data_IF_646836804518
#
_entry.id   IF_646836804518
#
_cell.length_a   1.000
_cell.length_b   1.000
_cell.length_c   1.000
_cell.angle_alpha   90.00
_cell.angle_beta   90.00
_cell.angle_gamma   90.00
#
_symmetry.space_group_name_H-M   'P 1'
#
loop_
_entity.id
_entity.type
_entity.pdbx_description
1 polymer ?
#
# COMPACT_ATOMS: atom_id res chain seq x y z
N UNK A 1 8.95 63.38 -12.18
CA UNK A 1 8.95 62.49 -13.01
C UNK A 1 10.43 61.45 -12.77
N UNK A 2 9.43 59.97 -12.26
CA UNK A 2 10.34 59.31 -11.76
C UNK A 2 9.61 57.90 -11.67
N UNK A 3 9.12 57.28 -12.73
CA UNK A 3 8.55 55.59 -12.60
C UNK A 3 9.64 54.64 -12.41
N UNK A 4 9.65 53.81 -11.14
CA UNK A 4 9.90 52.98 -10.61
C UNK A 4 9.06 51.64 -11.40
N UNK A 5 9.90 50.61 -12.16
CA UNK A 5 9.14 49.69 -12.60
C UNK A 5 9.34 48.31 -11.58
N UNK A 6 8.38 47.98 -10.87
CA UNK A 6 8.56 46.50 -10.46
C UNK A 6 8.37 45.51 -11.31
N UNK A 7 9.30 45.14 -11.44
CA UNK A 7 9.77 43.44 -12.34
C UNK A 7 9.34 42.89 -11.22
N UNK A 8 8.26 42.13 -11.45
CA UNK A 8 7.78 40.74 -10.42
C UNK A 8 8.47 39.66 -11.45
N UNK A 9 9.15 39.22 -11.50
CA UNK A 9 9.72 37.87 -11.45
C UNK A 9 8.58 36.74 -11.38
N UNK A 10 7.09 36.25 -12.24
CA UNK A 10 6.59 34.87 -12.45
C UNK A 10 7.43 33.49 -11.85
N UNK A 11 7.78 32.83 -11.48
CA UNK A 11 8.67 31.73 -11.05
C UNK A 11 6.69 30.85 -11.46
N UNK A 12 7.22 29.67 -12.93
CA UNK A 12 6.46 29.25 -13.31
C UNK A 12 5.75 27.90 -11.88
N UNK A 13 4.97 28.25 -11.57
CA UNK A 13 4.60 26.63 -10.44
C UNK A 13 4.06 25.93 -11.28
N UNK A 14 4.56 24.43 -11.76
CA UNK A 14 4.48 23.77 -12.67
C UNK A 14 3.32 23.04 -11.80
N UNK A 15 2.06 22.76 -12.30
CA UNK A 15 1.29 21.49 -11.53
C UNK A 15 1.30 20.79 -11.47
N UNK A 16 1.23 20.26 -9.92
CA UNK A 16 1.40 18.89 -9.30
C UNK A 16 0.94 17.53 -10.28
N UNK A 17 -0.27 17.99 -10.94
CA UNK A 17 -0.93 17.15 -11.77
C UNK A 17 0.01 16.27 -12.70
N UNK A 18 0.65 17.08 -13.55
CA UNK A 18 1.99 17.00 -14.50
C UNK A 18 2.91 16.21 -14.30
N UNK A 19 3.59 16.12 -13.05
CA UNK A 19 4.43 15.45 -11.97
C UNK A 19 4.28 13.81 -12.13
N UNK A 20 3.17 13.68 -11.57
CA UNK A 20 2.56 12.71 -11.26
C UNK A 20 2.30 11.73 -12.72
N UNK A 21 1.52 12.33 -13.94
CA UNK A 21 1.53 11.60 -15.30
C UNK A 21 2.53 11.73 -15.56
N UNK A 22 3.43 12.29 -15.68
CA UNK A 22 5.05 11.73 -16.09
C UNK A 22 5.42 10.61 -15.42
N UNK A 23 5.27 11.06 -14.03
CA UNK A 23 5.98 9.21 -13.27
C UNK A 23 5.49 8.43 -13.30
N UNK A 24 3.75 7.95 -13.55
CA UNK A 24 3.03 7.15 -13.74
C UNK A 24 3.55 6.87 -15.51
N UNK A 25 3.52 7.38 -16.50
CA UNK A 25 4.10 7.08 -17.91
C UNK A 25 5.45 6.50 -17.47
N UNK A 26 6.16 6.86 -16.81
CA UNK A 26 8.11 6.48 -17.00
C UNK A 26 7.84 5.34 -16.00
N UNK A 27 6.94 5.28 -15.17
CA UNK A 27 6.82 3.71 -14.88
C UNK A 27 6.22 2.73 -15.55
N UNK A 28 4.73 2.80 -15.82
CA UNK A 28 4.55 1.77 -17.61
C UNK A 28 5.85 1.43 -18.23
N UNK A 29 6.52 2.51 -19.02
CA UNK A 29 7.48 2.40 -19.58
C UNK A 29 8.95 1.32 -19.46
N UNK A 30 9.01 2.04 -18.09
CA UNK A 30 10.30 1.09 -17.26
C UNK A 30 9.55 -0.46 -16.87
N UNK A 31 8.61 -0.86 -16.47
CA UNK A 31 7.69 -1.84 -17.11
C UNK A 31 7.79 -3.08 -17.89
N UNK A 32 7.22 -1.66 -18.97
CA UNK A 32 7.37 -2.31 -20.64
C UNK A 32 8.58 -2.89 -21.18
N UNK A 33 9.36 -1.79 -20.53
CA UNK A 33 11.01 -2.10 -20.99
C UNK A 33 11.70 -3.27 -20.79
N UNK A 34 11.41 -3.66 -19.07
CA UNK A 34 11.83 -4.64 -18.38
C UNK A 34 11.04 -5.91 -19.11
N UNK A 35 9.69 -6.09 -19.19
CA UNK A 35 9.00 -7.39 -20.24
C UNK A 35 9.73 -7.00 -21.80
N UNK A 36 10.18 -6.33 -22.08
CA UNK A 36 10.66 -6.09 -23.54
C UNK A 36 12.17 -6.78 -23.54
N UNK A 37 12.94 -7.00 -22.70
CA UNK A 37 14.51 -7.37 -22.53
C UNK A 37 14.12 -8.62 -21.68
N UNK A 38 12.91 -9.29 -21.31
CA UNK A 38 13.54 -10.49 -20.98
C UNK A 38 13.51 -11.71 -22.07
N UNK A 39 12.56 -11.78 -23.17
CA UNK A 39 12.95 -12.41 -24.33
C UNK A 39 14.26 -12.62 -24.62
N UNK A 40 15.15 -11.61 -24.53
CA UNK A 40 16.33 -11.35 -25.37
C UNK A 40 17.34 -12.10 -24.30
N UNK A 41 17.11 -12.29 -22.95
CA UNK A 41 17.42 -12.80 -21.90
C UNK A 41 17.11 -14.33 -21.72
N UNK A 42 15.95 -14.48 -22.69
CA UNK A 42 15.98 -16.21 -21.96
C UNK A 42 16.42 -16.98 -23.13
N UNK A 43 16.86 -16.61 -24.50
CA UNK A 43 17.09 -17.33 -25.71
C UNK A 43 18.97 -17.27 -25.14
N UNK A 44 19.35 -17.18 -24.04
CA UNK A 44 20.90 -17.17 -23.86
C UNK A 44 20.91 -18.05 -22.70
N UNK A 45 21.58 -19.58 -23.44
CA UNK A 45 21.94 -20.91 -22.51
C UNK A 45 21.30 -21.59 -21.99
N UNK A 46 20.50 -22.83 -22.61
CA UNK A 46 20.21 -23.77 -21.58
C UNK A 46 21.39 -24.70 -21.23
N UNK A 47 21.34 -24.67 -19.80
CA UNK A 47 22.30 -25.12 -19.46
C UNK A 47 21.74 -25.26 -17.76
N UNK A 48 21.69 -26.48 -17.22
CA UNK A 48 21.56 -27.26 -15.97
C UNK A 48 20.07 -26.74 -15.21
N UNK A 49 19.64 -27.55 -15.31
CA UNK A 49 18.10 -27.50 -14.36
C UNK A 49 18.84 -27.17 -12.80
N UNK A 50 18.73 -26.33 -12.47
CA UNK A 50 19.54 -25.93 -11.24
C UNK A 50 18.09 -25.65 -10.29
N UNK A 51 18.18 -26.72 -9.14
CA UNK A 51 16.73 -27.02 -8.36
C UNK A 51 16.33 -25.89 -7.44
N UNK A 52 15.33 -25.64 -7.76
CA UNK A 52 14.33 -24.11 -6.58
C UNK A 52 15.67 -23.55 -5.65
N UNK A 53 15.29 -22.47 -5.59
CA UNK A 53 16.74 -22.19 -4.53
C UNK A 53 16.41 -22.30 -3.35
N UNK A 54 17.24 -22.44 -2.33
CA UNK A 54 17.28 -22.06 -0.84
C UNK A 54 16.04 -21.86 -0.37
N UNK A 55 16.16 -22.51 1.05
CA UNK A 55 15.42 -22.44 2.50
C UNK A 55 14.90 -20.99 2.65
N UNK A 56 15.52 -20.11 2.39
CA UNK A 56 15.56 -18.62 3.01
C UNK A 56 15.32 -17.93 1.65
N UNK A 57 14.36 -17.59 2.00
CA UNK A 57 14.63 -16.34 0.55
C UNK A 57 14.24 -14.53 1.35
N UNK A 58 14.88 -13.80 1.31
CA UNK A 58 14.77 -12.22 1.47
C UNK A 58 14.51 -11.13 0.40
N UNK A 59 13.72 -10.62 0.27
CA UNK A 59 13.05 -10.12 -0.57
C UNK A 59 13.02 -8.52 -0.16
N UNK A 60 13.89 -7.35 -1.20
CA UNK A 60 13.51 -6.21 -0.44
C UNK A 60 13.38 -4.91 -1.60
N UNK A 61 12.97 -4.28 -1.84
CA UNK A 61 12.69 -2.88 -3.14
C UNK A 61 11.98 -1.59 -2.47
N UNK A 62 11.86 -0.83 -3.74
CA UNK A 62 11.49 0.07 -3.72
C UNK A 62 10.01 -0.18 -4.29
N UNK A 63 8.83 0.51 -3.70
CA UNK A 63 7.31 0.63 -4.08
C UNK A 63 6.86 2.15 -4.49
N UNK A 64 6.20 2.08 -5.49
CA UNK A 64 5.73 3.37 -5.92
C UNK A 64 3.83 2.79 -5.36
N UNK A 65 3.22 3.86 -4.96
CA UNK A 65 1.67 3.60 -4.42
C UNK A 65 1.02 4.47 -5.37
N UNK A 66 0.02 4.01 -5.69
CA UNK A 66 -0.53 4.95 -6.80
C UNK A 66 -2.46 4.99 -6.43
N UNK A 67 -3.07 6.01 -6.79
CA UNK A 67 -4.91 5.62 -6.76
C UNK A 67 -4.98 5.30 -5.17
N UNK A 68 -4.42 5.59 -4.27
CA UNK A 68 -4.91 5.55 -2.39
C UNK A 68 -5.38 6.75 -2.58
N UNK A 69 -6.74 5.79 -2.01
CA UNK A 69 -8.26 5.90 -1.78
C UNK A 69 -8.36 5.78 -0.40
N UNK A 70 -8.32 6.54 0.41
CA UNK A 70 -8.58 6.42 1.88
C UNK A 70 -9.97 7.11 2.42
N UNK A 71 -11.20 6.45 3.01
CA UNK A 71 -11.77 7.19 3.99
C UNK A 71 -11.98 6.74 5.33
N UNK A 72 -11.59 7.42 6.28
CA UNK A 72 -11.89 7.12 7.93
C UNK A 72 -12.74 7.96 8.36
N UNK A 73 -13.67 7.23 9.17
CA UNK A 73 -14.37 7.94 10.24
C UNK A 73 -13.90 7.22 11.87
N UNK A 74 -14.12 8.14 12.10
CA UNK A 74 -13.56 8.11 13.68
C UNK A 74 -14.57 8.13 14.49
N UNK A 75 -14.30 7.51 15.63
CA UNK A 75 -15.96 7.84 17.09
C UNK A 75 -15.95 9.38 16.77
N UNK A 76 -17.47 9.59 16.83
CA UNK A 76 -17.98 10.70 16.98
C UNK A 76 -18.73 11.01 18.74
N UNK A 77 -18.89 11.99 19.27
CA UNK A 77 -19.52 12.11 20.66
C UNK A 77 -21.18 12.23 20.56
N UNK A 78 -21.94 12.61 19.12
CA UNK A 78 -23.04 12.69 19.54
C UNK A 78 -24.19 11.32 18.41
N UNK A 79 -23.10 10.68 17.85
CA UNK A 79 -23.88 9.43 17.06
C UNK A 79 -23.15 8.56 17.22
N UNK A 80 -22.20 8.19 17.76
CA UNK A 80 -21.53 7.09 17.62
C UNK A 80 -20.27 7.04 16.39
N UNK A 81 -20.54 7.30 15.11
CA UNK A 81 -19.59 7.35 14.29
C UNK A 81 -19.30 9.02 13.92
N UNK A 82 -18.35 9.83 14.06
CA UNK A 82 -17.88 10.85 13.41
C UNK A 82 -18.49 10.82 11.66
N UNK A 83 -17.71 12.48 11.42
CA UNK A 83 -17.91 12.69 10.13
C UNK A 83 -16.38 11.38 9.02
N UNK A 84 -17.26 11.41 8.38
CA UNK A 84 -16.42 10.38 7.12
C UNK A 84 -15.75 11.24 6.38
N UNK A 85 -14.33 11.30 6.30
CA UNK A 85 -13.36 11.82 5.92
C UNK A 85 -12.76 11.24 4.56
N UNK A 86 -12.85 11.80 3.59
CA UNK A 86 -12.31 11.24 2.40
C UNK A 86 -10.81 12.20 2.85
N UNK A 87 -9.32 11.21 2.68
CA UNK A 87 -8.07 11.98 2.82
C UNK A 87 -7.92 12.86 1.62
N UNK A 88 -8.03 12.34 0.31
CA UNK A 88 -7.50 13.12 -0.44
C UNK A 88 -8.69 14.22 -0.72
N UNK A 89 -10.09 14.27 -1.02
CA UNK A 89 -11.16 14.81 -1.03
C UNK A 89 -11.35 15.99 0.13
N UNK A 90 -11.25 15.69 1.00
CA UNK A 90 -11.92 16.39 2.58
C UNK A 90 -10.50 17.74 2.77
N UNK A 91 -8.85 16.43 2.72
CA UNK A 91 -8.15 16.94 3.33
C UNK A 91 -6.89 17.62 2.34
N UNK A 92 -7.26 17.61 1.47
CA UNK A 92 -6.30 17.35 0.04
C UNK A 92 -4.90 17.01 0.01
N UNK A 93 -5.24 15.36 0.91
CA UNK A 93 -3.95 14.60 0.91
C UNK A 93 -3.98 13.58 -0.12
N UNK A 94 -2.10 13.63 -0.83
CA UNK A 94 -1.61 12.90 -1.41
C UNK A 94 -2.41 11.58 -1.74
N UNK A 95 -2.86 11.24 -3.38
CA UNK A 95 -3.27 10.08 -3.72
C UNK A 95 -1.61 9.10 -4.03
N UNK A 96 -0.47 9.60 -4.08
CA UNK A 96 0.78 8.67 -4.74
C UNK A 96 1.31 9.10 -3.37
N UNK A 97 2.55 7.73 -3.04
CA UNK A 97 3.61 7.75 -2.74
C UNK A 97 4.18 7.00 -3.29
N UNK A 98 5.86 7.09 -1.84
CA UNK A 98 7.19 6.15 -2.69
C UNK A 98 7.16 5.31 -0.90
N UNK A 99 7.54 4.01 -1.68
CA UNK A 99 7.42 2.79 0.11
C UNK A 99 8.83 1.63 -0.17
N UNK A 100 9.23 1.26 1.02
CA UNK A 100 9.89 0.50 1.16
C UNK A 100 8.80 -0.69 1.36
N UNK A 101 8.80 -1.51 0.83
CA UNK A 101 8.48 -3.07 0.93
C UNK A 101 10.09 -4.54 1.40
N UNK A 102 9.76 -5.08 2.17
CA UNK A 102 10.59 -5.91 2.09
C UNK A 102 9.72 -7.51 3.00
N UNK A 103 10.03 -8.44 2.19
CA UNK A 103 9.47 -9.62 2.43
C UNK A 103 10.74 -10.98 2.44
N UNK A 104 10.29 -12.16 3.16
CA UNK A 104 11.25 -13.04 3.46
C UNK A 104 9.96 -14.66 3.30
N UNK A 105 10.54 -15.57 3.08
CA UNK A 105 9.87 -16.62 3.10
C UNK A 105 10.63 -17.93 3.83
N UNK A 106 10.38 -19.04 4.34
CA UNK A 106 10.92 -19.50 4.68
C UNK A 106 10.60 -20.65 4.14
N UNK A 107 10.98 -21.90 4.32
CA UNK A 107 10.71 -23.40 3.24
C UNK A 107 10.78 -24.28 4.27
N UNK A 108 10.02 -24.74 5.20
CA UNK A 108 10.64 -25.89 5.89
C UNK A 108 10.87 -27.03 5.21
N UNK A 109 9.76 -27.23 3.91
CA UNK A 109 10.20 -28.56 3.35
C UNK A 109 9.15 -27.77 1.84
N UNK A 110 9.51 -29.19 1.10
CA UNK A 110 8.55 -28.95 -0.24
C UNK A 110 7.48 -28.52 -0.21
N UNK A 111 6.38 -28.77 0.80
CA UNK A 111 4.75 -28.55 0.95
C UNK A 111 4.54 -27.32 2.06
N UNK A 112 5.56 -27.08 2.74
CA UNK A 112 5.22 -25.74 3.84
C UNK A 112 6.33 -24.69 3.72
N UNK A 113 6.17 -23.57 3.46
CA UNK A 113 6.31 -22.23 3.90
C UNK A 113 5.87 -21.44 4.70
N UNK A 114 7.03 -20.59 4.91
CA UNK A 114 5.75 -19.41 6.38
C UNK A 114 6.54 -17.80 5.70
N UNK A 115 5.55 -17.25 4.97
CA UNK A 115 6.11 -15.88 4.73
C UNK A 115 5.49 -14.72 5.17
N UNK A 116 6.48 -13.89 5.14
CA UNK A 116 6.35 -12.81 6.06
C UNK A 116 6.27 -11.69 4.79
N UNK A 117 5.77 -10.01 5.44
CA UNK A 117 6.25 -8.98 4.59
C UNK A 117 6.01 -7.81 5.54
N UNK A 118 6.72 -6.96 4.98
CA UNK A 118 6.28 -5.67 5.89
C UNK A 118 6.30 -4.22 4.66
N UNK A 119 5.72 -2.93 4.41
CA UNK A 119 6.11 -2.07 4.01
C UNK A 119 4.94 -0.95 4.51
N UNK A 120 5.81 0.21 4.83
CA UNK A 120 4.98 1.48 5.13
C UNK A 120 4.51 2.10 4.08
N UNK A 121 3.34 2.99 4.21
CA UNK A 121 3.21 3.75 3.12
C UNK A 121 2.58 4.85 3.97
N UNK A 122 3.35 6.15 3.55
CA UNK A 122 3.05 7.85 4.33
C UNK A 122 2.58 8.53 3.21
N UNK A 123 1.11 9.18 3.42
CA UNK A 123 0.57 10.02 2.85
C UNK A 123 0.25 11.63 3.65
N UNK A 124 0.27 12.44 2.89
CA UNK A 124 0.62 13.77 3.18
C UNK A 124 -0.43 14.48 2.87
N UNK A 125 -1.00 15.52 3.22
CA UNK A 125 -1.80 16.58 3.13
C UNK A 125 -2.31 17.91 3.66
N UNK A 126 -2.49 19.32 2.67
CA UNK A 126 -2.76 20.04 3.41
C UNK A 126 -3.83 20.69 2.64
N UNK A 127 -4.84 21.28 3.21
CA UNK A 127 -5.87 21.99 2.38
C UNK A 127 -6.30 23.19 3.15
N UNK A 128 -7.04 24.65 3.00
CA UNK A 128 -8.01 25.27 3.40
C UNK A 128 -9.17 24.03 3.35
N UNK A 129 -10.22 23.72 4.64
CA UNK A 129 -11.31 23.35 4.54
C UNK A 129 -12.51 23.68 3.82
N UNK A 130 -13.29 23.65 2.90
CA UNK A 130 -14.82 23.89 2.26
C UNK A 130 -15.55 23.60 2.74
N UNK A 131 -15.68 22.57 4.07
CA UNK A 131 -17.04 22.14 4.64
C UNK A 131 -16.42 21.95 6.08
N UNK A 132 -16.96 22.08 6.99
CA UNK A 132 -17.16 21.51 8.53
C UNK A 132 -16.95 19.96 8.82
N UNK A 133 -15.71 19.80 9.86
CA UNK A 133 -15.69 18.50 9.91
C UNK A 133 -15.73 17.91 11.54
N UNK A 134 -16.11 16.82 11.82
CA UNK A 134 -16.00 16.41 13.14
C UNK A 134 -15.54 15.50 13.23
N UNK A 135 -14.55 15.60 14.22
CA UNK A 135 -13.08 14.42 14.64
C UNK A 135 -13.49 14.10 16.46
N UNK A 136 -14.08 13.31 17.06
CA UNK A 136 -14.00 12.87 18.44
C UNK A 136 -14.96 14.34 18.40
N UNK A 137 -14.57 14.97 19.96
CA UNK A 137 -15.13 16.06 20.48
C UNK A 137 -15.14 17.49 19.71
N UNK A 138 -13.80 17.99 18.75
CA UNK A 138 -13.67 18.42 18.08
C UNK A 138 -14.13 18.85 17.04
N UNK A 139 -14.78 20.56 16.55
CA UNK A 139 -15.87 20.80 14.90
C UNK A 139 -14.66 21.43 14.52
N UNK A 140 -14.01 21.22 13.30
CA UNK A 140 -13.26 22.50 12.71
C UNK A 140 -14.25 22.86 11.49
N UNK A 141 -14.17 24.01 11.93
CA UNK A 141 -15.32 24.85 11.10
C UNK A 141 -14.48 25.14 9.53
N UNK A 142 -15.27 25.83 8.83
CA UNK A 142 -14.82 26.12 6.99
C UNK A 142 -13.90 27.00 7.07
N UNK A 143 -13.02 27.08 6.48
CA UNK A 143 -11.88 28.10 5.98
C UNK A 143 -10.67 27.45 6.95
N UNK A 144 -11.03 26.74 8.01
CA UNK A 144 -9.87 26.33 8.64
C UNK A 144 -8.40 25.74 7.90
N UNK A 145 -7.33 25.99 8.00
CA UNK A 145 -6.19 25.12 7.24
C UNK A 145 -5.63 23.94 8.14
N UNK A 146 -5.74 23.04 6.90
CA UNK A 146 -5.31 21.50 7.83
C UNK A 146 -4.52 21.06 7.25
N UNK A 147 -3.14 20.62 8.13
CA UNK A 147 -2.00 19.54 7.71
C UNK A 147 -2.53 18.28 8.26
N UNK A 148 -2.10 17.33 7.23
CA UNK A 148 -2.72 16.12 7.55
C UNK A 148 -1.16 15.25 6.96
N UNK A 149 -0.99 13.92 7.90
CA UNK A 149 -0.67 12.51 7.94
C UNK A 149 -1.28 11.89 8.04
N UNK A 150 -0.80 10.68 7.18
CA UNK A 150 -1.27 9.02 7.23
C UNK A 150 -0.47 7.92 7.26
N UNK A 151 0.04 7.60 8.03
CA UNK A 151 0.86 6.47 7.99
C UNK A 151 -0.05 5.11 8.31
N UNK A 152 0.21 3.76 7.46
CA UNK A 152 -0.02 2.75 7.31
C UNK A 152 0.96 1.83 7.42
N UNK A 153 1.48 1.16 8.33
CA UNK A 153 2.49 0.02 8.59
C UNK A 153 1.42 -1.59 8.62
N UNK A 154 1.87 -2.06 7.50
CA UNK A 154 1.26 -3.35 7.04
C UNK A 154 2.22 -4.11 7.27
N UNK A 155 1.65 -5.35 8.07
CA UNK A 155 2.52 -6.68 8.32
C UNK A 155 1.76 -7.46 7.73
N UNK A 156 2.47 -8.57 6.94
CA UNK A 156 1.48 -9.83 6.66
C UNK A 156 2.62 -11.29 6.85
N UNK A 157 1.78 -12.11 7.50
CA UNK A 157 2.26 -13.62 7.70
C UNK A 157 1.28 -14.30 7.47
N UNK A 158 1.61 -15.55 6.54
CA UNK A 158 1.04 -16.07 5.65
C UNK A 158 2.05 -17.46 5.96
N UNK A 159 1.20 -18.79 6.27
CA UNK A 159 1.39 -20.07 6.20
C UNK A 159 1.17 -20.61 4.76
N UNK A 160 1.92 -21.18 4.10
CA UNK A 160 1.72 -21.52 2.55
C UNK A 160 1.80 -22.81 2.86
N UNK A 161 0.69 -23.71 2.17
CA UNK A 161 0.73 -25.15 1.88
C UNK A 161 0.67 -25.40 0.55
N UNK A 162 1.69 -26.15 0.28
CA UNK A 162 1.75 -26.35 -1.98
C UNK A 162 1.66 -27.75 -2.13
N UNK A 163 0.35 -27.96 -2.33
CA UNK A 163 -0.79 -28.99 -2.18
C UNK A 163 -0.51 -29.78 -3.56
N UNK A 164 -0.04 -28.80 -4.67
CA UNK A 164 0.70 -29.40 -5.92
C UNK A 164 2.26 -28.57 -6.04
N UNK A 165 2.97 -29.56 -6.86
CA UNK A 165 4.61 -28.77 -7.04
C UNK A 165 5.01 -30.02 -8.38
N UNK A 166 5.64 -29.33 -9.16
CA UNK A 166 6.30 -29.94 -10.44
C UNK A 166 7.38 -28.97 -10.66
N UNK A 167 8.30 -29.05 -11.35
CA UNK A 167 9.46 -28.56 -11.80
C UNK A 167 8.94 -26.89 -12.80
N UNK A 168 7.61 -26.93 -12.96
CA UNK A 168 6.97 -25.81 -13.78
C UNK A 168 6.36 -24.92 -12.54
N UNK A 169 4.94 -25.67 -11.99
CA UNK A 169 4.38 -25.26 -11.08
C UNK A 169 3.98 -25.44 -9.52
N UNK A 170 3.81 -24.20 -9.07
CA UNK A 170 3.59 -24.94 -7.62
C UNK A 170 2.28 -23.91 -7.04
N UNK A 171 1.50 -24.55 -7.06
CA UNK A 171 -0.28 -24.09 -6.22
C UNK A 171 0.07 -24.39 -4.71
N UNK A 172 -0.39 -23.25 -3.70
CA UNK A 172 -0.63 -23.61 -2.41
C UNK A 172 -1.59 -22.77 -2.03
N UNK A 173 -2.00 -23.33 -0.81
CA UNK A 173 -2.98 -22.33 -0.19
C UNK A 173 -2.55 -21.66 0.83
N UNK A 174 -2.94 -20.55 1.35
CA UNK A 174 -2.07 -19.62 1.97
C UNK A 174 -3.35 -18.76 3.29
N UNK A 175 -3.45 -19.55 4.47
CA UNK A 175 -3.91 -18.90 5.67
C UNK A 175 -2.77 -18.24 5.82
N UNK A 176 -3.65 -17.07 6.68
CA UNK A 176 -2.52 -16.11 7.34
C UNK A 176 -3.09 -15.00 8.10
N UNK A 177 -2.45 -14.31 8.39
CA UNK A 177 -2.56 -12.53 9.25
C UNK A 177 -2.25 -10.92 8.83
N UNK A 178 -3.34 -10.21 8.85
CA UNK A 178 -2.66 -9.08 8.05
C UNK A 178 -2.95 -8.25 9.20
N UNK A 179 -1.55 -7.42 9.64
CA UNK A 179 -2.23 -6.30 10.77
C UNK A 179 -1.88 -4.83 10.10
N UNK A 180 -2.49 -4.41 9.86
CA UNK A 180 -2.66 -2.82 9.56
C UNK A 180 -2.99 -1.88 10.64
N UNK A 181 -1.60 -1.45 10.79
CA UNK A 181 -1.15 -0.05 11.73
C UNK A 181 -1.79 1.11 11.40
N UNK A 182 -2.38 1.80 11.29
CA UNK A 182 -3.19 2.66 10.91
C UNK A 182 -2.55 4.07 11.78
N UNK A 183 -1.64 5.26 11.73
CA UNK A 183 -1.39 6.16 12.11
C UNK A 183 -1.97 7.48 11.58
N UNK A 184 -2.60 8.22 12.00
CA UNK A 184 -3.88 9.52 11.06
C UNK A 184 -3.23 10.81 12.50
N UNK A 185 -2.46 11.55 11.77
CA UNK A 185 -2.73 12.95 12.45
C UNK A 185 -2.97 14.06 11.44
N UNK A 186 -3.98 14.88 12.46
CA UNK A 186 -4.26 16.51 11.56
C UNK A 186 -3.86 17.38 12.86
N UNK A 187 -3.49 18.31 12.14
CA UNK A 187 -2.94 19.69 12.55
C UNK A 187 -3.57 20.81 12.44
N UNK A 188 -5.02 21.70 12.38
CA UNK A 188 -5.73 22.56 12.22
C UNK A 188 -5.31 24.10 12.89
N UNK A 189 -5.59 24.94 11.93
CA UNK A 189 -5.40 26.46 12.44
C UNK A 189 -6.82 26.84 11.53
N UNK A 190 -7.19 27.89 12.82
CA UNK A 190 -8.32 28.26 12.44
C UNK A 190 -9.38 28.75 13.33
N UNK A 191 -10.88 28.57 12.92
CA UNK A 191 -12.09 28.55 13.79
C UNK A 191 -12.14 26.67 14.15
N UNK A 192 -12.29 26.62 15.62
CA UNK A 192 -12.07 25.33 16.12
C UNK A 192 -13.49 25.59 17.47
N UNK A 193 -14.40 24.58 17.52
CA UNK A 193 -15.37 24.55 18.28
C UNK A 193 -16.30 25.82 18.45
N UNK A 194 -15.54 26.95 17.69
CA UNK A 194 -16.43 28.03 17.48
C UNK A 194 -15.51 29.43 17.72
N UNK A 195 -13.94 28.84 18.23
CA UNK A 195 -13.72 29.66 18.77
C UNK A 195 -12.19 29.66 17.69
N UNK A 196 -12.00 30.66 17.83
CA UNK A 196 -10.12 30.98 16.83
C UNK A 196 -9.45 30.30 17.49
N UNK A 197 -8.56 28.89 16.76
CA UNK A 197 -7.43 28.63 17.65
C UNK A 197 -6.05 28.98 17.01
N UNK A 198 -5.14 29.25 17.55
CA UNK A 198 -3.59 28.81 16.40
C UNK A 198 -3.16 27.50 16.36
N UNK A 199 -3.67 26.34 17.19
CA UNK A 199 -3.64 25.36 16.94
C UNK A 199 -4.49 24.13 17.59
N UNK A 200 -4.90 22.90 16.91
CA UNK A 200 -4.99 21.87 17.01
C UNK A 200 -4.45 21.11 16.56
N UNK A 201 -4.19 19.81 17.64
CA UNK A 201 -3.29 18.48 16.87
C UNK A 201 -4.52 16.86 17.19
N UNK A 202 -4.65 16.57 16.34
CA UNK A 202 -5.91 15.20 16.66
C UNK A 202 -4.65 14.17 16.20
N UNK A 203 -4.39 13.32 16.83
CA UNK A 203 -3.92 11.90 16.86
C UNK A 203 -4.71 10.65 16.98
N UNK A 204 -4.70 9.83 15.96
CA UNK A 204 -6.02 8.89 16.35
C UNK A 204 -4.74 7.49 15.64
N UNK A 205 -4.83 6.49 16.54
CA UNK A 205 -4.25 5.18 15.76
C UNK A 205 -5.06 4.27 15.91
N UNK A 206 -5.60 3.25 14.99
CA UNK A 206 -6.69 1.92 14.98
C UNK A 206 -5.21 0.72 14.29
N UNK A 207 -5.11 -0.62 15.17
CA UNK A 207 -5.02 -1.44 14.52
C UNK A 207 -5.86 -3.01 14.20
N UNK A 208 -5.64 -3.16 13.07
CA UNK A 208 -6.63 -3.77 12.07
C UNK A 208 -6.06 -5.40 12.02
N UNK A 209 -6.44 -6.47 12.98
CA UNK A 209 -5.64 -7.95 12.54
C UNK A 209 -7.18 -8.31 11.60
N UNK A 210 -6.85 -8.43 9.98
CA UNK A 210 -7.87 -9.27 9.30
C UNK A 210 -6.91 -10.80 9.33
N UNK A 211 -7.50 -11.59 9.65
CA UNK A 211 -7.47 -13.31 9.23
C UNK A 211 -7.45 -13.47 7.84
N UNK A 212 -6.78 -13.95 6.96
CA UNK A 212 -6.87 -14.29 5.54
C UNK A 212 -6.80 -15.56 5.31
N UNK A 213 -7.74 -16.11 3.99
CA UNK A 213 -7.35 -17.19 3.12
C UNK A 213 -6.77 -17.17 2.20
N UNK A 214 -6.00 -17.36 1.51
CA UNK A 214 -5.64 -17.05 -0.26
C UNK A 214 -5.13 -18.49 -0.76
N UNK A 215 -4.49 -17.98 -2.31
CA UNK A 215 -3.78 -18.81 -2.93
C UNK A 215 -2.86 -18.46 -3.76
N UNK A 216 -1.60 -19.23 -3.73
CA UNK A 216 -0.43 -18.84 -4.57
C UNK A 216 -0.31 -19.77 -5.60
N UNK A 217 -0.07 -19.08 -7.23
CA UNK A 217 0.32 -19.70 -8.08
C UNK A 217 1.97 -19.30 -8.35
N UNK A 218 2.81 -19.65 -8.19
CA UNK A 218 4.21 -19.78 -8.94
C UNK A 218 3.91 -20.74 -10.12
N UNK A 219 4.95 -19.98 -11.05
CA UNK A 219 5.20 -20.57 -12.92
C UNK A 219 6.45 -20.12 -13.12
N UNK A 220 7.25 -21.07 -13.34
CA UNK A 220 8.52 -21.30 -14.15
C UNK A 220 8.30 -21.50 -15.36
N UNK A 221 8.63 -19.91 -16.30
CA UNK A 221 8.53 -19.79 -17.41
C UNK A 221 9.60 -20.03 -18.23
N UNK A 222 10.57 -19.67 -17.82
CA UNK A 222 11.72 -20.71 -17.78
C UNK A 222 12.36 -21.41 -16.84
N UNK A 223 13.70 -21.54 -17.02
CA UNK A 223 14.69 -21.97 -15.35
C UNK A 223 15.26 -21.13 -14.82
N UNK A 224 15.27 -19.85 -15.28
CA UNK A 224 15.79 -18.01 -14.98
C UNK A 224 14.27 -17.40 -14.47
N UNK A 225 13.46 -17.52 -15.31
CA UNK A 225 12.06 -16.35 -15.13
C UNK A 225 11.08 -17.22 -14.80
N UNK A 226 10.32 -16.84 -13.37
CA UNK A 226 9.34 -16.97 -12.52
C UNK A 226 8.60 -15.80 -12.16
N UNK A 227 7.21 -16.29 -12.62
CA UNK A 227 6.16 -15.69 -12.37
C UNK A 227 5.15 -15.86 -10.87
N UNK A 228 5.04 -15.01 -10.37
CA UNK A 228 3.70 -15.36 -8.88
C UNK A 228 2.49 -14.88 -9.22
N UNK A 229 1.66 -15.25 -9.15
CA UNK A 229 0.25 -14.46 -9.08
C UNK A 229 -0.15 -15.42 -7.17
N UNK A 230 -0.82 -14.56 -6.49
CA UNK A 230 -1.82 -14.51 -5.39
C UNK A 230 -2.26 -13.70 -5.50
N UNK A 231 -3.64 -14.24 -4.59
CA UNK A 231 -4.77 -13.96 -4.26
C UNK A 231 -5.01 -14.19 -2.98
N UNK A 232 -5.67 -12.89 -2.20
CA UNK A 232 -6.28 -13.47 -0.47
C UNK A 232 -6.82 -12.78 -0.22
N UNK A 233 -8.14 -13.13 0.58
CA UNK A 233 -9.09 -12.45 0.57
C UNK A 233 -9.42 -12.64 2.42
N UNK A 234 -10.66 -11.86 3.07
CA UNK A 234 -11.10 -12.15 4.25
C UNK A 234 -12.69 -10.98 4.13
N UNK A 235 -13.10 -11.74 5.23
CA UNK A 235 -14.71 -11.32 5.06
C UNK A 235 -15.06 -12.09 6.35
N UNK A 236 -15.74 -11.10 7.10
CA UNK A 236 -16.15 -11.28 8.67
C UNK A 236 -17.83 -10.42 9.00
N UNK A 237 -18.33 -11.10 9.45
CA UNK A 237 -19.64 -10.13 9.37
C UNK A 237 -20.08 -10.41 11.28
N UNK A 238 -19.93 -10.21 12.05
CA UNK A 238 -20.29 -10.33 13.46
C UNK A 238 -20.93 -9.20 14.07
N UNK A 239 -22.37 -9.09 14.35
CA UNK A 239 -22.48 -8.42 15.62
C UNK A 239 -22.45 -6.54 14.84
N UNK A 240 -22.06 -5.56 15.33
CA UNK A 240 -21.84 -4.21 14.84
C UNK A 240 -20.08 -3.90 14.06
N UNK A 241 -19.47 -5.41 14.08
CA UNK A 241 -18.30 -5.46 13.46
C UNK A 241 -18.56 -6.17 11.83
N UNK A 242 -17.92 -5.42 10.92
CA UNK A 242 -18.36 -5.94 9.80
C UNK A 242 -16.68 -5.90 8.71
N UNK A 243 -16.15 -6.26 8.28
CA UNK A 243 -15.11 -6.53 7.47
C UNK A 243 -14.79 -7.33 6.26
N UNK A 244 -14.03 -6.40 5.64
CA UNK A 244 -13.57 -6.92 4.07
C UNK A 244 -12.56 -6.90 3.74
N UNK A 245 -11.37 -7.93 2.97
CA UNK A 245 -10.44 -7.37 2.46
C UNK A 245 -10.09 -8.18 1.08
N UNK A 246 -9.64 -7.86 0.30
CA UNK A 246 -9.06 -8.60 -1.15
C UNK A 246 -7.71 -7.73 -1.12
N UNK A 247 -6.86 -8.71 -1.27
CA UNK A 247 -5.19 -8.42 -1.97
C UNK A 247 -4.85 -9.12 -3.36
N UNK A 248 -4.69 -8.88 -4.93
CA UNK A 248 -3.93 -9.22 -5.31
C UNK A 248 -2.43 -8.99 -5.84
N UNK A 249 -1.54 -9.94 -6.00
CA UNK A 249 -0.50 -10.16 -6.65
C UNK A 249 -0.13 -10.82 -7.63
N UNK A 250 0.65 -9.70 -8.65
CA UNK A 250 1.21 -10.47 -9.58
C UNK A 250 2.31 -10.10 -10.11
N UNK A 251 3.47 -10.97 -9.97
CA UNK A 251 5.01 -10.12 -10.15
C UNK A 251 5.90 -11.40 -11.46
N UNK A 252 6.64 -10.64 -11.46
CA UNK A 252 7.53 -11.38 -12.42
C UNK A 252 9.18 -11.37 -11.54
N UNK A 253 9.93 -12.43 -11.80
CA UNK A 253 11.42 -12.31 -11.10
C UNK A 253 11.99 -13.34 -12.08
N UNK A 254 13.57 -12.58 -12.17
CA UNK A 254 14.77 -13.10 -13.32
C UNK A 254 15.76 -13.28 -12.17
N UNK A 255 16.15 -14.55 -12.52
CA UNK A 255 17.32 -14.57 -11.74
C UNK A 255 18.38 -14.79 -12.79
N UNK A 256 19.35 -13.66 -11.90
CA UNK A 256 20.52 -13.18 -12.50
C UNK A 256 21.61 -14.11 -12.45
N UNK A 257 21.89 -14.28 -10.71
CA UNK A 257 22.95 -15.15 -10.42
C UNK A 257 22.22 -16.49 -9.27
N UNK A 258 22.76 -17.56 -9.65
CA UNK A 258 22.69 -18.98 -8.63
C UNK A 258 21.80 -18.40 -7.30
N UNK A 259 22.49 -16.96 -6.81
CA UNK A 259 21.65 -16.81 -5.31
C UNK A 259 20.79 -15.39 -5.57
N UNK A 260 20.89 -14.96 -6.09
CA UNK A 260 20.28 -13.50 -6.63
C UNK A 260 19.51 -13.52 -8.16
N UNK A 261 18.11 -12.50 -7.73
CA UNK A 261 17.30 -12.18 -8.71
C UNK A 261 16.53 -10.62 -8.35
N UNK A 262 16.42 -10.32 -9.73
CA UNK A 262 15.45 -9.13 -9.86
C UNK A 262 14.07 -9.22 -10.20
N UNK A 263 13.27 -8.46 -9.55
CA UNK A 263 12.36 -9.04 -9.97
C UNK A 263 10.82 -7.68 -10.07
N UNK A 264 9.82 -7.69 -10.87
CA UNK A 264 8.98 -6.91 -10.64
C UNK A 264 7.55 -7.39 -10.55
N UNK A 265 6.65 -6.36 -9.46
CA UNK A 265 5.17 -6.91 -9.32
C UNK A 265 4.24 -5.68 -9.23
N UNK A 266 3.00 -5.97 -9.25
CA UNK A 266 1.80 -5.25 -9.04
C UNK A 266 1.37 -5.56 -7.81
N UNK A 267 0.70 -5.09 -7.55
CA UNK A 267 -0.30 -5.46 -6.03
C UNK A 267 -1.26 -4.50 -5.70
N UNK A 268 -2.34 -4.90 -5.54
CA UNK A 268 -3.32 -4.49 -5.27
C UNK A 268 -4.15 -4.57 -3.78
N UNK A 269 -4.06 -3.79 -3.37
CA UNK A 269 -4.54 -4.15 -1.78
C UNK A 269 -6.22 -3.02 -2.00
N UNK A 270 -7.58 -3.68 -1.08
CA UNK A 270 -8.38 -3.03 -1.18
C UNK A 270 -9.20 -3.73 0.62
N UNK A 271 -9.11 -2.86 1.72
CA UNK A 271 -9.68 -2.98 2.60
C UNK A 271 -11.16 -2.28 2.78
N UNK A 272 -12.19 -2.40 3.61
CA UNK A 272 -13.40 -2.14 4.04
C UNK A 272 -13.42 -2.90 5.58
N UNK A 273 -13.76 -1.86 6.48
CA UNK A 273 -13.69 -1.84 8.19
C UNK A 273 -14.53 -1.45 8.89
N UNK A 274 -15.46 -1.81 9.32
CA UNK A 274 -16.21 -0.88 10.25
C UNK A 274 -16.94 -1.48 11.24
N UNK A 275 -17.27 -0.77 12.31
CA UNK A 275 -17.79 -1.26 13.96
C UNK A 275 -18.81 -0.08 14.07
N UNK A 276 -20.04 -0.61 13.61
CA UNK A 276 -21.12 0.46 14.32
C UNK A 276 -21.41 0.28 15.47
N UNK A 277 -20.68 -0.03 16.47
CA UNK A 277 -21.47 0.37 18.24
C UNK A 277 -21.07 1.59 18.54
N UNK A 278 -22.21 1.62 19.07
CA UNK A 278 -23.07 2.83 19.72
C UNK A 278 -21.45 3.94 21.09
N UNK A 279 -20.67 3.02 21.23
CA UNK A 279 -20.00 3.46 22.34
C UNK A 279 -18.52 3.45 21.95
N UNK A 280 -18.89 3.42 20.35
CA UNK A 280 -17.32 4.36 19.60
C UNK A 280 -16.91 3.28 18.28
N UNK A 281 -18.11 3.74 17.43
CA UNK A 281 -17.90 3.31 15.71
C UNK A 281 -16.85 3.84 15.07
N UNK A 282 -16.00 3.21 14.37
CA UNK A 282 -15.37 3.47 13.18
C UNK A 282 -15.88 3.24 11.50
N UNK A 283 -15.21 3.54 10.58
CA UNK A 283 -15.25 3.10 9.48
C UNK A 283 -14.29 3.03 8.95
N UNK A 284 -13.52 1.81 8.14
CA UNK A 284 -11.96 2.78 7.40
C UNK A 284 -12.16 1.57 6.02
N UNK A 285 -12.25 2.51 4.88
CA UNK A 285 -11.89 2.14 3.94
C UNK A 285 -10.80 2.36 3.01
N UNK A 286 -9.71 1.64 2.63
CA UNK A 286 -8.46 1.59 2.03
C UNK A 286 -7.96 0.69 1.13
N UNK A 287 -7.90 1.58 -0.10
CA UNK A 287 -7.26 1.40 -1.53
C UNK A 287 -6.13 1.53 -2.23
N UNK A 288 -5.30 1.04 -2.20
CA UNK A 288 -4.35 1.34 -3.50
C UNK A 288 -3.61 0.47 -4.15
N UNK A 289 -2.88 0.86 -5.56
CA UNK A 289 -2.08 0.29 -6.39
C UNK A 289 -1.32 0.25 -6.43
N UNK A 290 0.02 -0.73 -6.33
CA UNK A 290 1.28 -0.44 -5.72
C UNK A 290 2.30 -1.15 -7.27
N UNK A 291 3.45 -0.81 -7.66
CA UNK A 291 4.09 -1.36 -8.32
C UNK A 291 5.43 -1.72 -7.23
N UNK A 292 6.06 -2.80 -7.35
CA UNK A 292 7.28 -3.30 -6.38
C UNK A 292 8.18 -3.49 -7.70
N UNK A 293 9.46 -2.41 -7.61
CA UNK A 293 10.71 -2.90 -7.95
C UNK A 293 11.92 -3.80 -7.37
N UNK A 294 12.11 -4.99 -6.95
CA UNK A 294 12.84 -5.48 -6.00
C UNK A 294 14.01 -6.28 -6.44
N UNK A 295 14.77 -6.81 -5.37
CA UNK A 295 15.93 -8.09 -5.38
C UNK A 295 15.71 -9.13 -4.37
N UNK A 296 15.90 -9.82 -4.82
CA UNK A 296 15.90 -11.54 -3.70
C UNK A 296 16.82 -11.82 -3.69
N UNK A 297 17.29 -12.42 -2.57
CA UNK A 297 18.62 -13.29 -2.28
C UNK A 297 17.71 -14.79 -1.62
N UNK A 298 18.81 -15.86 -2.31
CA UNK A 298 18.24 -16.95 -1.81
C UNK A 298 19.36 -17.46 -0.78
N UNK A 299 18.94 -18.08 0.46
CA UNK A 299 20.15 -18.55 0.98
C UNK A 299 19.68 -20.19 1.45
N UNK A 300 20.58 -21.05 1.72
CA UNK A 300 20.24 -22.17 1.68
C UNK A 300 19.91 -23.24 0.96
#
# INVERSE_FOLDING_TARGET
MGKSCDSKTVSPTVPHGHLVALKQAALVSLFAVFIAILPGLALAEESEQEQLPGKLMIRGGWAYVWDANTTVAFPGSVSGVGTSIDFAQTLGGDTSTDALRIEALYRFNERHSLGFSWYRIGLAGQKALNEQIQIEDQTINVGASVSTSLNLNLYRLLYNYSFYRNEKVELAVSPGLYISNIKFMLSAQGTINGVSAASSVIEEQLTLPLPSIGGVVNYNITPRLQSQIRGDFFYLKVGDFSGSMFEFYAGLEYRLFKNFALGAAYDRLVVDVANQSSSGGFNVNLGYNLLYLYGSIYLF
#
